data_IF_165026129957
#
_entry.id   IF_165026129957
#
_cell.length_a   1.000
_cell.length_b   1.000
_cell.length_c   1.000
_cell.angle_alpha   90.00
_cell.angle_beta   90.00
_cell.angle_gamma   90.00
#
_symmetry.space_group_name_H-M   'P 1'
#
loop_
_entity.id
_entity.type
_entity.pdbx_description
1 polymer ?
#
# COMPACT_ATOMS: atom_id res chain seq x y z
N UNK A 1 -4.38 3.18 -17.27
CA UNK A 1 -6.16 3.02 -16.52
C UNK A 1 -6.75 4.00 -17.86
N UNK A 2 -7.89 3.27 -18.07
CA UNK A 2 -8.84 4.68 -19.29
C UNK A 2 -9.60 5.40 -18.62
N UNK A 3 -9.58 6.89 -18.57
CA UNK A 3 -9.42 7.98 -17.88
C UNK A 3 -11.36 8.62 -18.57
N UNK A 4 -11.80 7.77 -19.47
CA UNK A 4 -12.92 8.17 -19.91
C UNK A 4 -13.91 7.27 -19.66
N UNK A 5 -13.31 5.61 -20.01
CA UNK A 5 -14.27 4.72 -19.16
C UNK A 5 -14.62 5.11 -17.82
N UNK A 6 -13.61 5.62 -17.00
CA UNK A 6 -14.11 5.87 -15.70
C UNK A 6 -14.55 6.98 -15.62
N UNK A 7 -14.31 7.78 -15.76
CA UNK A 7 -15.35 9.28 -15.53
C UNK A 7 -17.05 8.63 -15.98
N UNK A 8 -17.13 7.80 -17.18
CA UNK A 8 -18.59 7.50 -17.30
C UNK A 8 -18.97 6.15 -16.27
N UNK A 9 -17.88 5.23 -15.97
CA UNK A 9 -18.62 4.33 -14.45
C UNK A 9 -18.90 5.11 -13.34
N UNK A 10 -18.33 6.53 -12.92
CA UNK A 10 -18.88 6.76 -11.77
C UNK A 10 -19.46 7.75 -11.76
N UNK A 11 -19.39 8.44 -13.05
CA UNK A 11 -20.84 9.15 -13.23
C UNK A 11 -22.14 8.80 -13.29
N UNK A 12 -22.29 7.61 -13.76
CA UNK A 12 -23.20 6.32 -13.41
C UNK A 12 -23.47 5.61 -11.76
N UNK A 13 -22.54 5.52 -11.24
CA UNK A 13 -22.33 5.45 -9.99
C UNK A 13 -23.22 6.28 -9.06
N UNK A 14 -22.18 7.64 -9.32
CA UNK A 14 -23.34 8.63 -8.48
C UNK A 14 -24.87 8.40 -8.73
N UNK A 15 -25.33 8.34 -10.29
CA UNK A 15 -26.44 8.01 -10.44
C UNK A 15 -27.51 7.03 -9.73
N UNK A 16 -26.70 6.03 -9.58
CA UNK A 16 -27.44 4.96 -8.64
C UNK A 16 -27.15 5.16 -7.38
N UNK A 17 -26.73 5.98 -6.60
CA UNK A 17 -26.72 6.62 -5.18
C UNK A 17 -27.82 7.33 -5.09
N UNK A 18 -28.17 7.73 -6.17
CA UNK A 18 -29.61 8.83 -5.95
C UNK A 18 -29.03 10.41 -6.13
N UNK A 19 -27.76 10.57 -6.24
CA UNK A 19 -27.63 11.77 -6.49
C UNK A 19 -27.58 12.13 -7.61
N UNK A 20 -27.56 13.90 -8.02
CA UNK A 20 -27.81 14.75 -9.17
C UNK A 20 -26.21 14.87 -9.55
N UNK A 21 -25.57 14.24 -10.89
CA UNK A 21 -24.03 14.30 -11.08
C UNK A 21 -24.03 15.61 -11.96
N UNK A 22 -24.94 16.54 -11.86
CA UNK A 22 -24.53 17.85 -12.66
C UNK A 22 -24.85 19.05 -11.76
N UNK A 23 -24.84 18.76 -10.06
CA UNK A 23 -24.89 19.80 -9.36
C UNK A 23 -23.65 19.97 -9.03
N UNK A 24 -23.08 21.75 -8.71
CA UNK A 24 -21.80 21.97 -8.17
C UNK A 24 -20.59 21.47 -7.97
N UNK A 25 -21.07 20.37 -7.03
CA UNK A 25 -20.03 19.61 -5.98
C UNK A 25 -19.51 18.19 -6.74
N UNK A 26 -20.37 17.76 -7.50
CA UNK A 26 -20.24 16.86 -8.52
C UNK A 26 -19.93 16.30 -9.88
N UNK A 27 -20.53 17.43 -10.77
CA UNK A 27 -19.83 17.93 -11.84
C UNK A 27 -18.85 17.46 -12.53
N UNK A 28 -17.64 17.39 -11.66
CA UNK A 28 -15.85 17.16 -11.90
C UNK A 28 -15.73 15.92 -11.51
N UNK A 29 -16.52 15.22 -10.16
CA UNK A 29 -16.15 14.18 -8.92
C UNK A 29 -15.76 12.91 -9.67
N UNK A 30 -16.56 12.35 -10.95
CA UNK A 30 -16.22 11.20 -12.17
C UNK A 30 -14.63 11.52 -12.78
N UNK A 31 -14.27 12.72 -13.19
CA UNK A 31 -12.89 13.37 -13.48
C UNK A 31 -11.73 13.51 -12.31
N UNK A 32 -12.20 13.60 -11.21
CA UNK A 32 -10.84 13.80 -10.17
C UNK A 32 -10.99 12.59 -9.13
N UNK A 33 -12.16 11.43 -9.53
CA UNK A 33 -11.57 9.90 -9.19
C UNK A 33 -11.16 9.51 -10.04
N UNK A 34 -11.10 9.37 -11.11
CA UNK A 34 -10.42 9.02 -12.03
C UNK A 34 -8.59 9.30 -11.93
N UNK A 35 -8.25 10.49 -11.78
CA UNK A 35 -7.18 10.97 -11.53
C UNK A 35 -6.44 10.01 -10.52
N UNK A 36 -7.76 9.97 -9.05
CA UNK A 36 -7.23 9.80 -8.00
C UNK A 36 -6.99 8.15 -7.99
N UNK A 37 -7.66 7.79 -8.78
CA UNK A 37 -7.57 5.89 -8.84
C UNK A 37 -5.97 5.79 -9.39
N UNK A 38 -5.66 6.65 -10.46
CA UNK A 38 -4.22 6.47 -10.93
C UNK A 38 -2.92 6.82 -9.77
N UNK A 39 -3.62 7.51 -8.90
CA UNK A 39 -2.51 7.95 -7.80
C UNK A 39 -2.41 6.83 -6.61
N UNK A 40 -3.68 5.83 -6.58
CA UNK A 40 -4.04 4.72 -5.56
C UNK A 40 -3.39 3.63 -6.03
N UNK A 41 -3.62 3.96 -7.72
CA UNK A 41 -3.43 2.24 -8.01
C UNK A 41 -2.06 2.31 -8.77
N UNK A 42 -0.99 3.15 -8.37
CA UNK A 42 0.28 3.15 -9.38
C UNK A 42 1.11 2.26 -9.13
N UNK A 43 0.95 1.61 -7.44
CA UNK A 43 1.86 0.56 -7.71
C UNK A 43 1.86 -0.68 -8.19
N UNK A 44 0.83 -0.55 -8.92
CA UNK A 44 0.85 -1.40 -10.06
C UNK A 44 2.03 -1.79 -11.50
N UNK A 45 2.21 -0.42 -11.34
CA UNK A 45 3.42 0.01 -12.64
C UNK A 45 4.72 0.43 -11.86
N UNK A 46 4.85 0.51 -10.43
CA UNK A 46 5.70 1.08 -9.86
C UNK A 46 6.62 -0.11 -10.05
N UNK A 47 8.44 0.67 -9.67
CA UNK A 47 9.54 0.25 -9.15
C UNK A 47 9.73 0.51 -8.06
N UNK A 48 10.53 -0.77 -6.84
CA UNK A 48 10.66 -0.08 -5.92
C UNK A 48 11.99 0.50 -5.98
N UNK A 49 13.26 -0.05 -6.98
CA UNK A 49 14.34 0.67 -7.32
C UNK A 49 15.42 -0.28 -6.08
N UNK A 50 15.20 -0.96 -5.62
CA UNK A 50 16.40 -1.63 -4.71
C UNK A 50 17.23 -1.95 -4.97
N UNK A 51 17.30 -1.91 -6.65
CA UNK A 51 19.08 -1.60 -6.75
C UNK A 51 20.02 -1.11 -6.54
N UNK A 52 19.72 0.18 -5.72
CA UNK A 52 20.78 0.74 -5.38
C UNK A 52 21.15 0.85 -4.11
N UNK A 53 22.39 0.30 -3.81
CA UNK A 53 22.58 -0.42 -2.34
C UNK A 53 24.03 0.38 -2.48
N UNK A 54 24.44 0.42 -0.63
CA UNK A 54 25.57 0.97 -0.54
C UNK A 54 26.30 -0.27 0.39
N UNK A 55 27.83 -0.18 0.21
CA UNK A 55 28.41 -1.22 0.91
C UNK A 55 28.69 -0.39 2.01
N UNK A 56 28.52 -1.16 2.97
CA UNK A 56 28.09 -0.83 4.60
C UNK A 56 28.20 -1.86 5.25
N UNK A 57 29.20 -2.02 6.66
CA UNK A 57 29.08 -3.33 7.77
C UNK A 57 27.94 -2.49 8.65
N UNK A 58 27.11 -3.55 9.13
CA UNK A 58 25.92 -3.37 9.63
C UNK A 58 25.34 -4.41 9.74
N UNK A 59 24.89 -4.29 11.27
CA UNK A 59 24.21 -6.25 11.81
C UNK A 59 22.68 -6.02 11.14
N UNK A 60 21.99 -5.27 11.98
CA UNK A 60 20.56 -5.27 11.38
C UNK A 60 19.60 -3.49 11.40
N UNK A 61 19.54 -3.60 10.44
CA UNK A 61 18.70 -2.10 9.98
C UNK A 61 17.31 -2.23 10.02
N UNK A 62 16.82 -1.97 10.76
CA UNK A 62 15.50 -1.28 11.47
C UNK A 62 15.04 0.12 10.68
N UNK A 63 14.03 0.25 9.82
CA UNK A 63 13.11 1.45 8.96
C UNK A 63 12.01 0.75 10.06
N UNK A 64 11.32 1.73 10.42
CA UNK A 64 10.25 1.71 11.69
C UNK A 64 9.01 3.04 11.39
N UNK A 65 8.16 2.41 11.57
CA UNK A 65 7.09 4.13 11.06
C UNK A 65 6.83 4.14 10.02
N UNK A 66 6.82 3.37 8.89
CA UNK A 66 6.89 3.81 7.44
C UNK A 66 5.17 4.06 7.57
N UNK A 67 4.29 5.44 7.37
CA UNK A 67 3.06 5.51 6.89
C UNK A 67 2.73 4.83 5.74
N UNK A 68 1.56 4.25 5.30
CA UNK A 68 0.71 3.24 4.71
C UNK A 68 -0.28 3.72 4.34
N UNK A 69 -0.99 4.02 3.11
CA UNK A 69 -2.18 3.99 2.72
C UNK A 69 -2.62 2.71 1.82
N UNK A 70 -4.15 1.64 1.32
CA UNK A 70 -3.76 1.09 0.52
C UNK A 70 -5.73 0.91 0.71
N UNK A 71 -5.73 0.07 -0.35
CA UNK A 71 -7.53 -0.07 -0.18
C UNK A 71 -7.55 -1.50 0.04
N UNK A 72 -9.08 -2.19 0.62
CA UNK A 72 -8.95 -3.66 0.26
C UNK A 72 -9.65 -3.72 -0.73
N UNK A 73 -9.27 -4.61 -1.28
CA UNK A 73 -9.83 -5.57 -2.33
C UNK A 73 -11.22 -5.79 -2.64
N UNK A 74 -11.71 -6.55 -1.32
CA UNK A 74 -12.93 -6.43 -1.23
C UNK A 74 -14.02 -5.92 -1.12
N UNK A 75 -13.52 -4.49 -0.76
CA UNK A 75 -14.79 -3.04 -0.40
C UNK A 75 -14.49 -1.74 -1.18
N UNK A 76 -12.92 -1.83 -1.87
CA UNK A 76 -12.57 -0.96 -2.17
C UNK A 76 -12.83 0.19 -1.22
N UNK A 77 -12.34 0.10 -0.34
CA UNK A 77 -12.49 1.00 1.27
C UNK A 77 -10.79 0.96 1.60
N UNK A 78 -10.63 2.16 2.30
CA UNK A 78 -9.09 2.14 2.60
C UNK A 78 -9.01 1.53 3.62
N UNK A 79 -7.30 1.26 4.10
CA UNK A 79 -6.95 0.19 5.27
C UNK A 79 -5.72 1.04 5.04
N UNK A 80 -5.49 1.42 6.63
CA UNK A 80 -3.85 2.52 6.32
C UNK A 80 -3.33 1.98 7.98
N UNK A 81 -2.05 2.88 8.08
CA UNK A 81 -1.26 2.38 9.14
C UNK A 81 0.07 2.52 9.09
N UNK A 82 0.79 1.40 9.83
CA UNK A 82 2.32 1.54 9.49
C UNK A 82 3.19 0.09 9.56
N UNK A 83 4.03 0.28 8.39
CA UNK A 83 5.41 -0.89 8.68
C UNK A 83 6.11 -1.21 9.23
N UNK A 84 7.05 -1.77 9.86
CA UNK A 84 7.99 -1.94 10.02
C UNK A 84 8.93 -3.17 9.38
N UNK A 85 10.13 -2.71 9.04
CA UNK A 85 11.10 -3.63 8.78
C UNK A 85 12.35 -3.37 9.35
N UNK A 86 12.27 -4.76 9.54
CA UNK A 86 13.57 -4.94 9.90
C UNK A 86 14.41 -5.76 9.15
N UNK A 87 15.67 -5.92 8.69
CA UNK A 87 16.74 -6.97 7.62
C UNK A 87 17.88 -6.62 8.14
N UNK A 88 18.58 -7.80 7.86
CA UNK A 88 20.02 -8.35 8.14
C UNK A 88 20.98 -7.89 6.83
N UNK A 89 21.57 -7.14 6.56
CA UNK A 89 22.36 -7.22 5.23
C UNK A 89 23.49 -7.87 5.45
N UNK A 90 23.64 -8.15 3.67
CA UNK A 90 24.67 -9.47 3.30
C UNK A 90 25.94 -8.28 2.69
N UNK A 91 26.63 -7.30 3.28
CA UNK A 91 27.61 -6.29 3.18
C UNK A 91 27.03 -5.19 2.32
N UNK A 92 25.77 -5.14 1.72
CA UNK A 92 25.16 -3.81 1.18
C UNK A 92 23.82 -3.55 1.81
N UNK A 93 23.74 -2.26 2.34
CA UNK A 93 22.52 -2.01 2.91
C UNK A 93 21.56 -0.79 1.61
N UNK A 94 20.10 -0.76 2.20
CA UNK A 94 19.21 -0.29 1.13
C UNK A 94 19.41 1.48 1.54
N UNK A 95 19.15 2.56 1.21
CA UNK A 95 18.52 3.78 1.29
C UNK A 95 16.93 3.82 2.06
N UNK A 96 17.01 4.17 2.84
CA UNK A 96 15.37 4.63 3.47
C UNK A 96 14.38 5.09 2.82
N UNK A 97 14.96 5.64 1.39
CA UNK A 97 14.27 6.15 0.63
C UNK A 97 13.19 4.89 -0.12
N UNK A 98 14.26 3.70 -0.80
CA UNK A 98 13.86 2.48 -1.06
C UNK A 98 12.89 1.74 -0.52
N UNK A 99 13.36 1.53 0.99
CA UNK A 99 12.38 0.75 1.62
C UNK A 99 11.02 1.81 1.43
N UNK A 100 10.60 3.21 1.92
CA UNK A 100 9.16 3.47 1.23
C UNK A 100 9.08 3.18 0.22
N UNK A 101 9.68 3.17 -0.81
CA UNK A 101 9.65 3.24 -2.01
C UNK A 101 8.68 1.68 -2.51
N UNK A 102 9.42 0.46 -1.38
CA UNK A 102 9.04 -0.83 -1.63
C UNK A 102 7.60 -0.89 -0.94
N UNK A 103 7.23 -0.48 -0.17
CA UNK A 103 6.11 -0.32 0.72
C UNK A 103 5.15 0.50 -0.28
N UNK A 104 5.46 1.73 -1.05
CA UNK A 104 3.90 2.08 -1.65
C UNK A 104 4.19 0.95 -3.13
N UNK A 105 5.17 0.85 -3.73
CA UNK A 105 4.70 -0.29 -4.76
C UNK A 105 3.84 -1.30 -4.60
N UNK A 106 3.16 -1.57 -3.10
CA UNK A 106 2.50 -2.55 -2.24
C UNK A 106 1.66 -2.22 -1.96
N UNK A 107 1.58 -1.11 -1.53
CA UNK A 107 0.47 -0.17 -0.60
C UNK A 107 -1.04 0.00 -1.81
N UNK A 108 0.09 0.74 -2.63
CA UNK A 108 -0.94 1.78 -3.82
C UNK A 108 -1.16 0.66 -5.05
N UNK A 109 -2.32 -0.45 -4.56
CA UNK A 109 -2.88 -1.56 -5.04
C UNK A 109 -4.02 -2.05 -4.39
N UNK A 110 -4.80 -2.93 -5.04
CA UNK A 110 -5.85 -3.29 -3.86
C UNK A 110 -5.39 -4.53 -3.33
N UNK A 111 -5.71 -4.65 -2.14
CA UNK A 111 -4.65 -5.08 -1.32
C UNK A 111 -5.53 -6.45 -0.11
N UNK A 112 -4.81 -7.54 0.29
CA UNK A 112 -5.37 -7.51 1.50
C UNK A 112 -3.94 -7.89 2.37
N UNK A 113 -4.28 -7.14 3.74
CA UNK A 113 -2.94 -6.88 4.33
C UNK A 113 -1.76 -8.00 5.02
N UNK A 114 -2.04 -9.06 4.82
CA UNK A 114 -1.10 -10.41 5.05
C UNK A 114 -0.51 -10.67 3.76
N UNK A 115 -0.98 -10.26 2.57
CA UNK A 115 -0.43 -10.31 1.17
C UNK A 115 0.02 -9.23 0.77
N UNK A 116 0.09 -7.97 1.71
CA UNK A 116 0.88 -6.54 1.36
C UNK A 116 2.26 -6.74 1.96
N UNK A 117 1.88 -7.19 3.28
CA UNK A 117 3.29 -7.59 4.44
C UNK A 117 4.05 -8.75 4.46
N UNK A 118 3.34 -9.42 3.52
CA UNK A 118 4.26 -10.86 2.48
C UNK A 118 5.25 -10.33 1.54
N UNK A 119 4.13 -9.65 -0.04
CA UNK A 119 5.30 -9.26 -0.47
C UNK A 119 6.11 -8.59 -0.81
N UNK A 120 6.05 -7.35 0.47
CA UNK A 120 7.56 -6.64 0.92
C UNK A 120 8.13 -7.60 1.63
N UNK A 121 8.24 -8.22 2.21
CA UNK A 121 9.43 -9.15 2.75
C UNK A 121 9.95 -10.27 1.90
N UNK A 122 8.94 -10.69 0.89
CA UNK A 122 9.39 -11.21 -0.20
C UNK A 122 10.77 -10.86 -1.39
N UNK A 123 10.14 -9.20 -1.69
CA UNK A 123 10.87 -8.50 -2.91
C UNK A 123 12.65 -8.06 -1.75
N UNK A 124 12.21 -7.74 -0.64
CA UNK A 124 12.91 -7.32 0.03
C UNK A 124 14.39 -9.13 0.27
N UNK A 125 13.75 -9.98 0.90
CA UNK A 125 14.92 -10.98 0.34
C UNK A 125 15.20 -11.35 -0.90
N UNK A 126 14.81 -10.91 -1.70
CA UNK A 126 15.33 -11.94 -3.05
C UNK A 126 16.45 -10.87 -3.29
N UNK A 127 17.01 -9.83 -2.92
CA UNK A 127 17.91 -9.12 -3.06
C UNK A 127 19.34 -9.52 -2.20
N UNK A 128 18.89 -10.77 -1.66
CA UNK A 128 19.67 -11.21 -1.19
C UNK A 128 20.55 -11.10 -0.12
N UNK A 129 19.79 -10.31 0.97
CA UNK A 129 20.22 -9.94 2.90
C UNK A 129 19.95 -11.27 3.19
N UNK A 130 20.77 -11.05 4.13
CA UNK A 130 20.48 -13.01 5.32
C UNK A 130 19.35 -13.20 5.78
N UNK A 131 18.36 -12.01 6.25
CA UNK A 131 16.95 -12.01 6.68
C UNK A 131 15.95 -11.15 6.94
N UNK A 132 14.87 -10.80 6.79
CA UNK A 132 13.99 -10.03 7.00
C UNK A 132 12.86 -10.22 7.88
N UNK A 133 12.08 -9.40 8.33
CA UNK A 133 11.09 -9.18 9.09
C UNK A 133 10.14 -7.96 8.80
N UNK A 134 9.21 -8.25 8.66
CA UNK A 134 8.29 -6.84 8.34
C UNK A 134 6.60 -7.01 8.99
N UNK A 135 6.69 -6.38 10.19
CA UNK A 135 5.30 -6.03 10.64
C UNK A 135 4.44 -4.69 10.21
N UNK A 136 3.23 -4.90 9.66
CA UNK A 136 1.98 -3.94 9.72
C UNK A 136 0.97 -3.99 10.39
N UNK A 137 1.03 -3.02 11.13
CA UNK A 137 -0.35 -2.64 11.72
C UNK A 137 -1.39 -2.02 11.00
N UNK A 138 -2.67 -1.93 10.89
CA UNK A 138 -3.19 -1.13 9.90
C UNK A 138 -4.57 -1.49 10.32
N UNK A 139 -5.44 -0.19 10.53
CA UNK A 139 -6.86 0.21 11.01
C UNK A 139 -7.55 -0.04 9.28
N UNK A 140 -8.89 -0.46 9.42
CA UNK A 140 -9.64 -1.23 8.29
C UNK A 140 -11.48 0.24 8.41
N UNK A 141 -10.80 0.76 7.16
CA UNK A 141 -12.74 1.30 6.89
C UNK A 141 -13.75 0.60 6.61
N UNK A 142 -13.35 -0.85 6.23
CA UNK A 142 -14.41 -1.75 5.87
C UNK A 142 -15.22 -2.19 7.13
N UNK A 143 -14.05 -1.99 8.36
CA UNK A 143 -15.13 -2.60 9.65
C UNK A 143 -15.18 -1.25 10.32
N UNK A 144 -14.75 -0.22 10.58
CA UNK A 144 -14.97 1.20 11.26
C UNK A 144 -16.24 1.81 10.45
N UNK A 145 -15.96 2.23 9.19
CA UNK A 145 -17.31 3.28 9.07
C UNK A 145 -18.37 2.62 8.77
N UNK A 146 -18.63 1.11 8.24
CA UNK A 146 -19.50 0.28 8.50
C UNK A 146 -19.47 -1.20 8.66
N UNK A 147 -20.60 -1.91 8.58
CA UNK A 147 -20.47 -3.19 8.83
C UNK A 147 -20.40 -3.63 10.42
N UNK A 148 -19.64 -3.94 11.17
CA UNK A 148 -19.36 -4.35 12.74
C UNK A 148 -19.43 -2.91 13.67
N UNK A 149 -18.63 -2.06 12.74
CA UNK A 149 -18.33 -0.78 13.15
C UNK A 149 -17.36 -0.79 14.92
N UNK A 150 -16.37 -1.33 14.07
CA UNK A 150 -15.05 -1.63 15.49
C UNK A 150 -13.84 -0.88 15.13
N UNK A 151 -13.39 -0.44 16.22
CA UNK A 151 -11.94 0.05 16.05
C UNK A 151 -10.58 -0.65 16.09
N UNK A 152 -10.65 -2.19 16.10
CA UNK A 152 -9.81 -2.84 16.07
C UNK A 152 -8.86 -2.68 15.32
N UNK A 153 -7.50 -2.41 15.39
CA UNK A 153 -6.02 -2.69 14.97
C UNK A 153 -5.76 -4.17 14.20
N UNK A 154 -5.41 -4.26 12.99
CA UNK A 154 -4.88 -5.81 12.46
C UNK A 154 -3.67 -5.57 12.41
N UNK A 155 -2.70 -6.77 13.42
CA UNK A 155 -1.19 -6.37 13.11
C UNK A 155 -1.53 -7.73 11.73
N UNK A 156 -0.35 -7.76 10.88
CA UNK A 156 0.08 -9.13 10.24
C UNK A 156 1.44 -9.13 10.21
N UNK A 157 2.33 -10.29 10.36
CA UNK A 157 4.11 -10.37 10.26
C UNK A 157 4.77 -10.95 8.99
N UNK A 158 5.58 -10.83 8.09
CA UNK A 158 6.01 -12.02 7.76
C UNK A 158 7.60 -12.08 7.87
N UNK A 159 8.25 -13.37 7.88
CA UNK A 159 9.95 -13.80 8.14
C UNK A 159 10.27 -14.33 7.10
N UNK A 160 11.55 -14.13 6.88
CA UNK A 160 12.36 -14.57 6.34
C UNK A 160 13.77 -14.51 6.36
N UNK A 161 14.58 -16.09 6.01
CA UNK A 161 16.07 -16.03 5.80
C UNK A 161 16.37 -16.15 7.53
N UNK A 162 17.37 -15.75 8.32
CA UNK A 162 17.92 -15.85 9.66
C UNK A 162 16.71 -15.13 11.03
N UNK A 163 15.76 -14.83 9.78
CA UNK A 163 14.73 -14.24 11.49
C UNK A 163 13.61 -15.45 11.71
#
# INVERSE_FOLDING_TARGET
>A
MDQERVKKLVRELIIEIGEDPTREGLKDTPARIGQMYQEIFGGYESDSELSVQFSEDSDTVVARDIQFYSMCEHHMLPFFGKIHIAYSPNGRVFGISKLVRLVEKYSKRLQIQERLTKNIADELFAQGVKGVVVVADAEHLCMRMRGVRNDATLTSSAYRGIF
#
